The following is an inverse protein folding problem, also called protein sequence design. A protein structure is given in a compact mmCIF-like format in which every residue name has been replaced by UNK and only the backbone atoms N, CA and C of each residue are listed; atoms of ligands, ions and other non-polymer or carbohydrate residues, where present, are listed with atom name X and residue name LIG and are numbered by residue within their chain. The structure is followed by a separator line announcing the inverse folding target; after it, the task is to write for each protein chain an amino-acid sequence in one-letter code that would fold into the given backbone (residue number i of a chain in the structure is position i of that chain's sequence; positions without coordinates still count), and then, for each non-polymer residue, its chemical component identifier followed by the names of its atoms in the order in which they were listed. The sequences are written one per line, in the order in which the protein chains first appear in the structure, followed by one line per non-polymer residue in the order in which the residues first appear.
data_IF_504314348184
#
_entry.id   IF_504314348184
#
_cell.length_a   1.000
_cell.length_b   1.000
_cell.length_c   1.000
_cell.angle_alpha   90.00
_cell.angle_beta   90.00
_cell.angle_gamma   90.00
#
_symmetry.space_group_name_H-M   'P 1'
#
loop_
_entity.id
_entity.type
_entity.pdbx_description
1 polymer ?
#
# COMPACT_ATOMS: atom_id res chain seq x y z
N UNK A 1 -13.64 -32.59 0.24
CA UNK A 1 -12.46 -32.95 -0.48
C UNK A 1 -11.09 -32.81 -1.13
N UNK A 2 -10.02 -33.26 -0.33
CA UNK A 2 -8.43 -32.70 -0.23
C UNK A 2 -8.28 -32.64 -1.93
N UNK A 3 -8.30 -31.40 -2.58
CA UNK A 3 -7.60 -30.84 -3.63
C UNK A 3 -5.94 -30.31 -3.52
N UNK A 4 -4.97 -31.02 -3.23
CA UNK A 4 -3.38 -31.21 -2.83
C UNK A 4 -3.08 -30.63 -4.28
N UNK A 5 -2.68 -29.49 -3.68
CA UNK A 5 -2.53 -28.26 -4.76
C UNK A 5 -0.69 -29.20 -4.97
N UNK A 6 -0.78 -29.98 -6.38
CA UNK A 6 0.62 -30.04 -6.38
C UNK A 6 2.05 -29.00 -6.88
N UNK A 7 2.74 -28.62 -5.81
CA UNK A 7 3.59 -28.08 -5.54
C UNK A 7 4.82 -27.97 -6.59
N UNK A 8 4.90 -27.05 -7.93
CA UNK A 8 5.87 -27.27 -8.31
C UNK A 8 7.48 -26.69 -7.59
N UNK A 9 7.25 -26.81 -6.39
CA UNK A 9 8.20 -25.95 -4.95
C UNK A 9 9.49 -26.33 -5.54
N UNK A 10 10.38 -25.34 -6.46
CA UNK A 10 11.98 -25.47 -5.65
C UNK A 10 11.82 -24.62 -4.64
N UNK A 11 12.18 -25.19 -3.59
CA UNK A 11 12.92 -24.82 -2.40
C UNK A 11 14.12 -24.09 -2.21
N UNK A 12 14.06 -22.57 -2.03
CA UNK A 12 15.76 -21.99 -2.44
C UNK A 12 15.88 -21.26 -0.88
N UNK A 13 17.18 -21.24 -0.51
CA UNK A 13 17.58 -20.84 0.75
C UNK A 13 18.59 -19.82 0.21
N UNK A 14 18.37 -19.17 1.11
CA UNK A 14 19.04 -17.28 1.11
C UNK A 14 19.41 -17.00 2.53
N UNK A 15 20.61 -16.61 2.66
CA UNK A 15 21.18 -16.06 3.76
C UNK A 15 21.29 -14.10 2.97
N UNK A 16 21.02 -13.38 4.02
CA UNK A 16 20.85 -12.11 3.53
C UNK A 16 21.53 -11.05 4.82
N UNK A 17 22.31 -10.53 4.38
CA UNK A 17 23.31 -9.78 5.54
C UNK A 17 22.85 -8.22 5.63
N UNK A 18 21.79 -7.77 6.51
CA UNK A 18 21.27 -6.66 6.30
C UNK A 18 21.65 -5.54 7.09
N UNK A 19 22.53 -5.54 8.35
CA UNK A 19 23.24 -4.84 8.95
C UNK A 19 24.23 -5.11 9.80
N UNK A 20 25.08 -5.79 10.18
CA UNK A 20 26.05 -6.39 10.50
C UNK A 20 25.93 -5.99 12.28
N UNK A 21 25.69 -6.85 13.12
CA UNK A 21 25.81 -8.16 13.18
C UNK A 21 24.33 -9.14 12.34
N UNK A 22 23.45 -8.09 12.71
CA UNK A 22 21.82 -8.74 11.38
C UNK A 22 22.28 -9.60 10.56
N UNK A 23 21.46 -10.63 10.62
CA UNK A 23 21.16 -11.63 9.27
C UNK A 23 19.85 -12.26 9.18
N UNK A 24 19.73 -12.60 8.21
CA UNK A 24 17.96 -13.10 7.92
C UNK A 24 18.26 -14.12 6.98
N UNK A 25 17.91 -15.49 7.38
CA UNK A 25 17.85 -16.48 6.84
C UNK A 25 16.27 -16.48 5.96
N UNK A 26 15.97 -16.77 4.66
CA UNK A 26 15.06 -17.22 4.43
C UNK A 26 14.75 -18.50 3.56
N UNK A 27 13.99 -19.49 4.09
CA UNK A 27 13.58 -20.29 2.67
C UNK A 27 12.07 -20.27 2.20
N UNK A 28 12.27 -20.05 0.52
CA UNK A 28 11.39 -20.01 0.00
C UNK A 28 10.79 -21.16 -0.51
N UNK A 29 9.74 -21.57 -0.01
CA UNK A 29 8.65 -23.00 -0.21
C UNK A 29 7.63 -22.96 -1.44
N UNK A 30 7.40 -21.58 -1.74
CA UNK A 30 6.72 -21.26 -2.67
C UNK A 30 6.72 -20.39 -3.78
N UNK A 31 6.38 -20.03 -5.10
CA UNK A 31 7.05 -19.30 -5.70
C UNK A 31 6.40 -20.04 -7.54
N UNK A 32 5.16 -19.50 -7.40
CA UNK A 32 4.80 -19.95 -8.88
C UNK A 32 5.03 -19.16 -10.16
N UNK A 33 5.35 -17.82 -9.86
CA UNK A 33 5.70 -16.82 -10.91
C UNK A 33 7.43 -17.17 -10.83
N UNK A 34 8.29 -17.44 -10.45
CA UNK A 34 9.77 -18.22 -10.24
C UNK A 34 10.65 -16.36 -10.41
N UNK A 35 10.01 -15.75 -9.32
CA UNK A 35 10.32 -14.61 -9.13
C UNK A 35 11.93 -14.71 -7.92
N UNK A 36 12.99 -14.09 -8.47
CA UNK A 36 13.84 -13.72 -6.99
C UNK A 36 13.23 -12.71 -6.34
N UNK A 37 14.05 -13.28 -4.74
CA UNK A 37 13.25 -12.58 -3.52
C UNK A 37 13.46 -11.08 -4.00
N UNK A 38 14.64 -10.52 -4.49
CA UNK A 38 15.19 -9.25 -4.85
C UNK A 38 14.25 -8.57 -6.04
N UNK A 39 13.79 -8.97 -6.33
CA UNK A 39 12.79 -8.61 -7.50
C UNK A 39 11.33 -8.19 -7.01
N UNK A 40 10.98 -8.75 -5.80
CA UNK A 40 10.21 -8.38 -4.88
C UNK A 40 10.28 -7.50 -3.88
N UNK A 41 11.17 -7.88 -2.67
CA UNK A 41 11.74 -6.56 -1.65
C UNK A 41 12.75 -6.83 -1.71
N UNK A 42 13.99 -5.88 -0.75
CA UNK A 42 15.19 -6.14 0.23
C UNK A 42 14.70 -5.68 1.49
N UNK A 43 15.77 -5.67 2.07
CA UNK A 43 16.11 -5.87 3.83
C UNK A 43 16.25 -4.60 4.29
N UNK A 44 15.79 -3.98 5.51
CA UNK A 44 16.20 -3.07 6.32
C UNK A 44 15.88 -3.50 7.77
N UNK A 45 16.49 -2.73 8.47
CA UNK A 45 16.56 -2.61 10.42
C UNK A 45 15.31 -1.20 10.59
N UNK A 46 14.19 -2.44 11.20
CA UNK A 46 13.26 -1.14 11.94
C UNK A 46 14.35 -0.83 13.01
N UNK A 47 13.49 0.41 13.26
CA UNK A 47 13.98 1.05 14.83
C UNK A 47 13.27 1.13 15.68
N UNK A 48 13.39 -0.70 15.81
CA UNK A 48 12.32 -1.19 17.32
C UNK A 48 12.41 -2.92 17.50
N UNK A 49 12.94 -2.99 18.71
CA UNK A 49 13.82 -4.07 19.33
C UNK A 49 12.93 -5.47 19.40
N UNK A 50 11.30 -4.56 19.04
CA UNK A 50 10.60 -6.73 19.37
C UNK A 50 10.79 -7.35 17.74
N UNK A 51 10.28 -6.18 16.66
CA UNK A 51 10.95 -6.40 15.34
C UNK A 51 11.95 -5.87 14.38
N UNK A 52 13.18 -6.41 14.50
CA UNK A 52 14.41 -5.74 14.16
C UNK A 52 14.66 -5.97 12.61
N UNK A 53 14.05 -6.15 11.68
CA UNK A 53 13.91 -6.67 10.50
C UNK A 53 12.68 -5.65 9.63
N UNK A 54 12.69 -5.32 8.34
CA UNK A 54 11.95 -5.12 7.57
C UNK A 54 12.06 -5.52 6.30
N UNK A 55 10.79 -6.10 5.80
CA UNK A 55 10.69 -6.57 4.20
C UNK A 55 10.41 -5.11 3.77
N UNK A 56 11.33 -4.36 2.70
CA UNK A 56 10.89 -2.89 2.05
C UNK A 56 10.64 -3.53 0.87
N UNK A 57 9.33 -3.25 0.33
CA UNK A 57 9.41 -3.93 -0.89
C UNK A 57 9.43 -3.27 -2.23
N UNK A 58 9.85 -3.68 -3.22
CA UNK A 58 10.32 -2.85 -4.29
C UNK A 58 8.83 -2.94 -5.05
N UNK A 59 7.87 -3.50 -4.60
CA UNK A 59 6.62 -3.46 -5.60
C UNK A 59 5.50 -2.42 -4.89
N UNK A 60 5.45 -1.94 -3.97
CA UNK A 60 4.03 -1.08 -3.42
C UNK A 60 4.58 0.12 -3.60
N UNK A 61 5.77 0.96 -3.69
CA UNK A 61 6.20 2.50 -4.19
C UNK A 61 5.82 3.48 -2.59
N UNK A 62 6.30 2.29 -1.10
CA UNK A 62 6.54 2.96 0.13
C UNK A 62 7.77 3.37 0.12
N UNK A 63 8.38 2.85 0.55
CA UNK A 63 9.64 3.02 0.91
C UNK A 63 11.06 3.52 -0.42
N UNK A 64 10.54 2.64 -1.15
CA UNK A 64 11.35 2.94 -3.01
C UNK A 64 10.65 3.22 -3.54
N UNK A 65 10.81 4.45 -4.26
CA UNK A 65 10.80 4.48 -5.95
C UNK A 65 10.36 3.70 -6.73
N UNK A 66 9.23 3.15 -6.92
CA UNK A 66 8.83 2.19 -7.99
C UNK A 66 8.25 3.03 -9.21
N UNK A 67 8.46 2.11 -10.52
CA UNK A 67 7.28 2.49 -11.22
C UNK A 67 5.93 2.22 -11.02
N UNK A 68 4.94 3.31 -11.11
CA UNK A 68 3.31 3.12 -10.81
C UNK A 68 2.94 1.91 -11.20
N UNK A 69 3.09 1.46 -12.71
CA UNK A 69 2.87 0.76 -13.69
C UNK A 69 3.25 -0.89 -12.52
N UNK A 70 4.56 -1.21 -11.70
CA UNK A 70 4.53 -2.24 -10.33
C UNK A 70 3.94 -1.82 -9.80
N UNK A 71 3.25 -1.11 -9.12
CA UNK A 71 2.27 -1.26 -7.94
C UNK A 71 0.89 -2.01 -8.09
N UNK A 72 0.40 -0.87 -9.50
CA UNK A 72 -0.89 -1.64 -10.25
C UNK A 72 -1.09 -2.62 -10.45
N UNK A 73 0.29 -3.36 -11.29
CA UNK A 73 0.34 -4.61 -12.00
C UNK A 73 0.55 -5.59 -10.84
N UNK A 74 0.85 -5.68 -9.71
CA UNK A 74 0.90 -6.32 -8.69
C UNK A 74 -0.43 -6.75 -7.74
N UNK A 75 -1.29 -5.49 -7.77
CA UNK A 75 -2.59 -5.99 -7.37
C UNK A 75 -3.14 -6.66 -8.57
N UNK A 76 -2.89 -6.80 -9.60
CA UNK A 76 -3.65 -7.53 -10.53
C UNK A 76 -3.27 -9.01 -11.18
N UNK A 77 -2.09 -9.20 -10.59
CA UNK A 77 -1.42 -10.40 -10.20
C UNK A 77 -2.22 -11.12 -9.55
N UNK A 78 -2.04 -10.30 -8.51
CA UNK A 78 -2.71 -11.41 -7.04
C UNK A 78 -4.38 -11.28 -7.41
N UNK A 79 -4.81 -10.56 -8.44
CA UNK A 79 -6.24 -11.10 -9.03
C UNK A 79 -6.06 -11.89 -9.62
N UNK A 80 -5.10 -12.03 -10.42
CA UNK A 80 -5.16 -12.92 -11.43
C UNK A 80 -4.89 -14.36 -10.93
N UNK A 81 -3.74 -14.50 -9.67
CA UNK A 81 -3.76 -15.42 -8.88
C UNK A 81 -5.12 -15.80 -7.78
N UNK A 82 -5.74 -15.50 -7.43
CA UNK A 82 -7.45 -15.65 -6.97
C UNK A 82 -7.91 -16.50 -8.23
N UNK A 83 -8.16 -15.60 -9.03
CA UNK A 83 -8.79 -15.99 -10.18
C UNK A 83 -8.73 -17.61 -10.85
N UNK A 84 -7.28 -17.90 -11.03
CA UNK A 84 -6.54 -19.16 -11.22
C UNK A 84 -7.29 -19.98 -9.89
N UNK A 85 -6.84 -19.83 -8.47
CA UNK A 85 -6.80 -21.06 -7.78
C UNK A 85 -8.34 -20.97 -7.48
N UNK A 86 -9.58 -20.24 -7.82
CA UNK A 86 -10.97 -20.79 -7.27
C UNK A 86 -11.21 -21.25 -8.65
N UNK A 87 -10.74 -21.23 -9.84
CA UNK A 87 -11.09 -22.14 -11.09
C UNK A 87 -10.19 -23.56 -11.08
N UNK A 88 -9.76 -23.30 -9.81
CA UNK A 88 -8.65 -24.46 -9.99
C UNK A 88 -7.43 -24.96 -11.15
N UNK A 89 -7.33 -23.70 -12.10
CA UNK A 89 -6.29 -23.42 -12.90
C UNK A 89 -5.00 -23.51 -12.20
N UNK A 90 -4.14 -24.06 -13.09
CA UNK A 90 -2.64 -23.61 -12.75
C UNK A 90 -1.99 -22.69 -12.58
N UNK A 91 -1.42 -21.89 -12.37
CA UNK A 91 -0.75 -20.46 -12.39
C UNK A 91 0.39 -21.03 -12.69
N UNK A 92 0.83 -19.79 -14.04
CA UNK A 92 2.05 -20.19 -14.97
C UNK A 92 3.04 -18.55 -15.19
N UNK A 93 4.01 -18.81 -15.51
CA UNK A 93 4.38 -17.45 -15.09
C UNK A 93 4.46 -16.92 -16.63
N UNK A 94 3.84 -17.06 -17.34
CA UNK A 94 3.32 -16.25 -18.95
C UNK A 94 2.04 -15.29 -18.03
N UNK A 95 2.19 -14.20 -18.01
CA UNK A 95 1.29 -13.24 -17.23
C UNK A 95 1.58 -11.93 -17.58
N UNK A 96 1.31 -10.78 -18.31
CA UNK A 96 1.97 -9.79 -18.80
C UNK A 96 2.35 -9.14 -17.17
N UNK A 97 1.32 -9.23 -16.61
CA UNK A 97 1.94 -8.24 -14.95
C UNK A 97 2.78 -8.97 -14.40
N UNK A 98 3.86 -10.25 -14.49
CA UNK A 98 4.81 -10.61 -14.10
C UNK A 98 6.15 -9.92 -14.95
N UNK A 99 5.68 -10.26 -16.44
CA UNK A 99 6.71 -8.97 -16.87
C UNK A 99 6.89 -7.76 -16.81
N UNK A 100 5.83 -6.67 -16.25
CA UNK A 100 6.03 -5.47 -15.58
C UNK A 100 6.51 -5.52 -14.63
N UNK A 101 6.69 -6.57 -13.49
CA UNK A 101 7.41 -6.99 -12.03
C UNK A 101 8.75 -7.26 -12.60
N UNK A 102 8.88 -7.46 -13.24
CA UNK A 102 10.37 -8.50 -13.73
C UNK A 102 11.11 -7.31 -14.71
N UNK A 103 10.34 -6.36 -14.76
CA UNK A 103 10.79 -4.86 -15.64
C UNK A 103 11.37 -5.25 -17.09
N UNK A 104 10.70 -6.62 -17.68
CA UNK A 104 11.10 -6.77 -19.31
C UNK A 104 9.76 -5.91 -20.15
N UNK A 105 8.84 -5.32 -19.51
CA UNK A 105 7.62 -4.39 -20.10
C UNK A 105 7.00 -2.71 -19.11
N UNK A 106 6.68 -2.29 -19.35
CA UNK A 106 6.04 -0.84 -19.20
C UNK A 106 4.63 -1.01 -18.85
N UNK A 107 4.33 -1.49 -19.93
CA UNK A 107 2.43 -1.25 -20.83
C UNK A 107 1.81 -2.43 -20.31
N UNK A 108 0.65 -2.29 -19.86
CA UNK A 108 -0.19 -3.16 -19.50
C UNK A 108 -1.86 -2.75 -19.85
N UNK A 109 -2.70 -4.01 -20.11
CA UNK A 109 -4.04 -3.38 -19.68
C UNK A 109 -4.28 -3.58 -18.08
N UNK A 110 -4.85 -2.57 -17.91
CA UNK A 110 -5.58 -2.28 -15.84
C UNK A 110 -7.51 -2.61 -16.04
N UNK A 111 -7.53 -2.71 -17.16
CA UNK A 111 -9.48 -3.42 -17.31
C UNK A 111 -9.47 -4.50 -16.09
N UNK A 112 -10.79 -4.69 -15.53
CA UNK A 112 -11.66 -5.68 -14.90
C UNK A 112 -12.13 -6.75 -16.08
N UNK A 113 -11.01 -8.06 -15.23
CA UNK A 113 -11.23 -8.97 -16.26
C UNK A 113 -12.00 -10.47 -15.58
N UNK A 114 -12.00 -10.36 -14.06
CA UNK A 114 -13.00 -11.10 -13.16
C UNK A 114 -14.56 -10.62 -13.78
N UNK A 115 -15.05 -11.86 -14.00
CA UNK A 115 -16.47 -11.56 -14.25
C UNK A 115 -17.71 -11.48 -13.00
N UNK A 116 -18.50 -10.77 -13.87
CA UNK A 116 -19.87 -10.82 -12.67
C UNK A 116 -20.11 -11.46 -11.76
N UNK A 117 -19.95 -12.64 -12.09
CA UNK A 117 -19.80 -14.11 -11.24
C UNK A 117 -19.12 -13.68 -10.10
N UNK A 118 -18.29 -13.32 -9.69
CA UNK A 118 -17.67 -12.85 -8.92
C UNK A 118 -18.13 -11.86 -8.13
N UNK A 119 -18.47 -11.73 -7.02
CA UNK A 119 -18.42 -10.75 -6.23
C UNK A 119 -18.36 -10.80 -4.59
N UNK A 120 -17.23 -10.02 -4.47
CA UNK A 120 -16.30 -9.95 -3.33
C UNK A 120 -16.75 -8.89 -2.28
N UNK A 121 -16.47 -8.56 -1.36
CA UNK A 121 -16.39 -7.32 -0.59
C UNK A 121 -14.77 -7.37 -0.06
N UNK A 122 -14.22 -6.51 -0.99
CA UNK A 122 -12.77 -7.06 -0.68
C UNK A 122 -12.36 -5.65 0.31
N UNK A 123 -11.18 -5.94 1.66
CA UNK A 123 -10.95 -5.40 2.35
C UNK A 123 -9.44 -4.81 2.24
N UNK A 124 -8.86 -3.21 2.06
CA UNK A 124 -7.18 -3.47 1.93
C UNK A 124 -6.97 -3.18 3.36
N UNK A 125 -5.51 -3.33 4.08
CA UNK A 125 -5.06 -3.18 5.31
C UNK A 125 -4.24 -1.93 5.02
N UNK A 126 -4.72 -0.33 6.07
CA UNK A 126 -4.07 0.52 6.58
C UNK A 126 -2.55 -0.03 6.82
N UNK A 127 -1.55 1.00 6.52
CA UNK A 127 -1.12 1.65 5.75
C UNK A 127 -1.20 1.31 4.57
N UNK A 128 -0.40 0.23 4.50
CA UNK A 128 0.64 -0.08 2.90
C UNK A 128 0.02 -0.98 1.72
N UNK A 129 -1.18 -1.88 2.37
CA UNK A 129 -1.92 -2.17 1.58
C UNK A 129 -3.37 -1.45 0.79
N UNK A 130 -3.39 -0.33 1.16
CA UNK A 130 -4.47 0.30 0.52
C UNK A 130 -4.43 0.43 -0.56
N UNK A 131 -3.25 0.75 -1.44
CA UNK A 131 -2.92 0.63 -3.01
C UNK A 131 -3.16 -0.28 -3.25
N UNK A 132 -2.67 -1.41 -2.85
CA UNK A 132 -2.57 -2.76 -3.18
C UNK A 132 -4.27 -3.33 -3.43
N UNK A 133 -4.79 -2.95 -1.99
CA UNK A 133 -6.06 -3.76 -2.34
C UNK A 133 -7.14 -3.27 -3.07
N UNK A 134 -6.70 -1.92 -3.71
CA UNK A 134 -7.56 -0.96 -4.58
C UNK A 134 -7.18 -1.74 -5.64
N UNK A 135 -5.74 -1.93 -6.03
CA UNK A 135 -5.43 -2.24 -7.58
C UNK A 135 -5.67 -3.71 -7.34
N UNK A 136 -5.87 -4.72 -6.58
CA UNK A 136 -6.93 -6.11 -6.54
C UNK A 136 -8.23 -5.91 -6.82
N UNK A 137 -8.76 -4.75 -6.40
CA UNK A 137 -10.08 -5.02 -6.72
C UNK A 137 -10.12 -4.01 -8.07
N UNK A 138 -9.56 -3.40 -8.78
CA UNK A 138 -9.53 -3.39 -10.36
C UNK A 138 -9.84 -4.09 -10.87
N UNK A 139 -8.87 -5.48 -10.78
CA UNK A 139 -9.64 -6.82 -11.69
C UNK A 139 -11.00 -6.88 -11.50
N UNK A 140 -11.64 -6.83 -10.66
CA UNK A 140 -13.11 -7.31 -10.49
C UNK A 140 -14.47 -6.20 -11.17
N UNK A 141 -15.16 -6.70 -12.24
CA UNK A 141 -16.30 -5.73 -12.78
C UNK A 141 -17.75 -5.93 -12.01
N UNK A 142 -17.65 -6.79 -10.46
CA UNK A 142 -18.93 -6.54 -9.99
C UNK A 142 -18.14 -6.63 -8.35
N UNK A 143 -17.58 -5.83 -7.97
CA UNK A 143 -17.36 -6.10 -6.37
C UNK A 143 -17.39 -4.57 -5.49
N UNK A 144 -17.61 -4.74 -4.26
CA UNK A 144 -17.17 -3.54 -3.64
C UNK A 144 -15.73 -3.33 -2.69
N UNK A 145 -15.35 -2.24 -2.45
CA UNK A 145 -13.97 -2.12 -2.09
C UNK A 145 -13.80 -1.39 -0.91
N UNK A 146 -13.60 -1.75 0.04
CA UNK A 146 -13.00 -0.44 1.17
C UNK A 146 -11.63 -0.64 2.21
N UNK A 147 -11.32 0.38 2.28
CA UNK A 147 -9.54 0.04 3.35
C UNK A 147 -9.86 0.66 4.59
N UNK A 148 -9.23 -0.25 5.66
CA UNK A 148 -8.95 0.43 7.35
C UNK A 148 -7.96 1.51 6.92
N UNK A 149 -8.06 1.90 8.31
CA UNK A 149 -7.81 3.44 8.72
C UNK A 149 -7.48 3.85 9.66
N UNK A 150 -6.03 4.44 10.35
CA UNK A 150 -5.46 4.79 11.27
C UNK A 150 -5.85 6.28 11.70
N UNK A 151 -6.72 6.35 10.83
CA UNK A 151 -7.51 8.09 11.14
C UNK A 151 -8.77 7.81 11.90
N UNK A 152 -8.86 8.74 13.05
CA UNK A 152 -9.68 8.96 13.86
C UNK A 152 -10.68 9.81 13.52
N UNK A 153 -12.12 9.89 12.92
CA UNK A 153 -12.83 10.66 12.74
C UNK A 153 -14.00 11.27 13.65
N UNK A 154 -13.80 12.42 13.94
CA UNK A 154 -14.95 13.12 14.94
C UNK A 154 -16.47 12.38 14.39
N UNK A 155 -17.10 12.48 15.59
CA UNK A 155 -18.52 11.51 15.81
C UNK A 155 -18.68 10.62 14.89
N UNK A 156 -17.68 10.18 14.32
CA UNK A 156 -18.00 9.18 13.05
C UNK A 156 -18.08 7.58 13.87
N UNK A 157 -18.77 6.69 13.95
CA UNK A 157 -18.49 4.96 14.59
C UNK A 157 -18.15 4.22 13.27
N UNK A 158 -16.58 3.67 13.81
CA UNK A 158 -16.30 3.12 12.97
C UNK A 158 -17.32 1.66 13.20
N UNK A 159 -17.49 0.78 12.29
CA UNK A 159 -18.38 -0.05 12.32
C UNK A 159 -17.30 -1.73 12.65
N UNK A 160 -15.89 -1.51 12.54
CA UNK A 160 -14.81 -2.32 12.82
C UNK A 160 -13.86 -1.66 13.31
N UNK A 161 -13.51 -2.12 14.68
CA UNK A 161 -12.46 -1.58 15.68
C UNK A 161 -11.41 -2.65 15.92
N UNK A 162 -10.25 -2.48 15.59
CA UNK A 162 -9.68 -3.68 15.75
C UNK A 162 -8.55 -3.19 16.05
N UNK A 163 -7.65 -3.39 17.86
CA UNK A 163 -6.35 -3.59 18.38
C UNK A 163 -5.68 -4.17 18.01
N UNK A 164 -4.26 -3.69 16.76
CA UNK A 164 -3.02 -4.30 16.99
C UNK A 164 -2.50 -4.66 18.37
N UNK A 165 -2.12 -5.62 18.03
CA UNK A 165 -1.42 -6.02 19.99
C UNK A 165 -0.23 -6.07 20.12
N UNK A 166 0.97 -5.28 19.15
CA UNK A 166 2.08 -5.45 18.83
C UNK A 166 2.77 -3.87 18.52
N UNK A 167 1.80 -3.05 18.72
CA UNK A 167 2.42 -1.48 18.33
C UNK A 167 1.69 -0.44 20.04
N UNK A 168 2.21 0.47 20.04
CA UNK A 168 1.69 1.34 21.26
C UNK A 168 0.53 2.04 21.12
N UNK A 169 -0.57 2.02 20.46
CA UNK A 169 -1.45 2.47 19.75
C UNK A 169 -2.06 2.65 18.74
N UNK A 170 -2.17 1.45 17.80
CA UNK A 170 -2.76 1.40 16.33
C UNK A 170 -4.03 0.29 16.48
N UNK A 171 -4.90 1.26 16.36
CA UNK A 171 -6.31 0.99 16.38
C UNK A 171 -6.66 0.83 14.49
N UNK A 172 -7.32 0.15 13.90
CA UNK A 172 -7.93 0.53 12.55
C UNK A 172 -9.20 0.21 12.85
N UNK A 173 -9.68 1.37 11.96
CA UNK A 173 -11.02 1.37 11.97
C UNK A 173 -11.54 1.51 10.25
N UNK A 174 -12.83 1.50 10.28
CA UNK A 174 -13.43 1.24 8.86
C UNK A 174 -14.90 2.16 9.26
N UNK A 175 -14.72 3.26 8.10
CA UNK A 175 -15.91 4.06 8.21
C UNK A 175 -17.12 3.78 6.45
N UNK A 176 -17.58 2.92 6.67
CA UNK A 176 -18.59 2.46 5.67
C UNK A 176 -19.93 2.48 6.68
N UNK A 177 -20.90 2.05 5.32
CA UNK A 177 -22.21 1.97 5.33
C UNK A 177 -22.08 0.41 5.75
N UNK A 178 -23.13 0.23 7.00
CA UNK A 178 -23.36 -1.65 7.55
C UNK A 178 -23.64 -2.38 6.62
N UNK A 179 -24.76 -1.71 6.19
CA UNK A 179 -25.35 -2.33 4.84
C UNK A 179 -24.92 -2.72 3.95
N UNK A 180 -23.05 -2.69 3.62
CA UNK A 180 -22.53 -3.07 2.87
C UNK A 180 -21.97 -4.69 2.69
N UNK A 181 -21.92 -4.56 4.21
CA UNK A 181 -21.64 -5.54 5.28
C UNK A 181 -22.98 -6.90 5.37
N UNK A 182 -23.99 -6.33 5.36
CA UNK A 182 -25.53 -7.16 5.40
C UNK A 182 -25.53 -8.09 3.98
N UNK A 183 -24.79 -9.06 3.90
CA UNK A 183 -25.00 -9.72 3.00
C UNK A 183 -24.32 -11.23 2.97
N UNK A 184 -24.70 -12.07 1.87
CA UNK A 184 -23.36 -13.17 2.21
C UNK A 184 -22.51 -13.56 1.20
N UNK A 185 -21.97 -12.52 0.89
CA UNK A 185 -20.62 -12.25 0.03
C UNK A 185 -19.23 -12.64 0.40
N UNK A 186 -18.77 -13.29 -0.29
CA UNK A 186 -17.13 -13.09 0.40
C UNK A 186 -16.48 -12.37 0.69
N UNK A 187 -15.47 -12.24 1.61
CA UNK A 187 -14.66 -11.26 2.10
C UNK A 187 -13.30 -11.60 1.76
N UNK A 188 -12.95 -11.03 1.17
CA UNK A 188 -11.33 -10.75 0.90
C UNK A 188 -10.29 -9.84 1.17
N UNK A 189 -9.63 -10.08 2.72
CA UNK A 189 -8.91 -9.28 3.07
C UNK A 189 -7.16 -9.23 2.10
N UNK A 190 -6.27 -7.74 2.19
CA UNK A 190 -5.92 -7.82 1.37
C UNK A 190 -4.75 -7.19 2.16
N UNK A 191 -3.48 -7.50 2.78
CA UNK A 191 -2.46 -7.22 2.95
C UNK A 191 -0.71 -7.43 2.09
N UNK A 192 0.12 -6.43 2.91
CA UNK A 192 1.74 -6.45 1.75
C UNK A 192 2.40 -8.28 2.27
N UNK A 193 2.04 -8.38 3.54
CA UNK A 193 3.01 -9.88 4.21
C UNK A 193 1.99 -9.87 4.98
N UNK A 194 2.60 -11.36 5.14
CA UNK A 194 1.76 -11.95 6.33
C UNK A 194 2.59 -12.84 7.49
N UNK A 195 2.74 -12.76 8.49
CA UNK A 195 3.45 -13.47 9.49
C UNK A 195 3.33 -13.94 10.11
N UNK A 196 2.56 -13.87 11.57
CA UNK A 196 1.64 -14.74 12.31
C UNK A 196 -0.14 -15.09 11.58
N UNK A 197 -0.10 -14.43 10.72
CA UNK A 197 -1.49 -14.09 10.56
C UNK A 197 -2.65 -13.84 11.55
N UNK A 198 -2.27 -13.05 12.85
CA UNK A 198 -3.29 -12.73 14.32
C UNK A 198 -3.84 -11.55 13.78
N UNK A 199 -3.91 -10.84 12.64
CA UNK A 199 -4.42 -9.73 13.16
C UNK A 199 -5.48 -9.85 11.66
N UNK A 200 -5.18 -10.63 10.88
CA UNK A 200 -6.45 -11.45 9.27
C UNK A 200 -7.45 -12.63 10.41
N UNK A 201 -7.07 -13.28 11.53
CA UNK A 201 -7.70 -14.28 12.22
C UNK A 201 -8.45 -13.05 13.02
N UNK A 202 -8.40 -12.24 13.99
CA UNK A 202 -8.94 -11.35 14.48
C UNK A 202 -10.26 -10.71 14.00
N UNK A 203 -9.44 -10.25 12.76
CA UNK A 203 -10.70 -9.38 11.77
C UNK A 203 -11.73 -10.53 11.71
N UNK A 204 -11.27 -11.55 11.03
CA UNK A 204 -12.12 -12.79 10.68
C UNK A 204 -13.56 -12.92 11.70
N UNK A 205 -12.92 -13.59 12.46
CA UNK A 205 -13.58 -13.19 13.62
C UNK A 205 -14.56 -12.00 14.36
N UNK A 206 -13.83 -11.34 14.61
CA UNK A 206 -14.91 -9.83 14.61
C UNK A 206 -15.80 -9.60 13.76
N UNK A 207 -15.51 -9.93 12.60
CA UNK A 207 -16.44 -9.50 11.21
C UNK A 207 -17.70 -11.07 11.11
N UNK A 208 -17.27 -11.99 11.58
CA UNK A 208 -18.05 -12.95 11.11
C UNK A 208 -19.14 -13.35 12.90
N UNK A 209 -19.05 -12.49 13.74
CA UNK A 209 -19.69 -12.64 15.00
C UNK A 209 -20.92 -11.51 14.49
N UNK A 210 -20.39 -10.52 13.53
CA UNK A 210 -21.51 -9.25 12.96
C UNK A 210 -22.12 -10.00 11.93
N UNK A 211 -21.48 -10.60 11.06
CA UNK A 211 -21.60 -10.67 9.60
C UNK A 211 -21.08 -11.87 9.46
N UNK A 212 -21.69 -13.04 9.15
CA UNK A 212 -21.23 -14.38 9.26
C UNK A 212 -21.29 -14.26 7.65
N UNK A 213 -19.89 -15.40 7.26
CA UNK A 213 -20.25 -15.79 5.97
C UNK A 213 -19.04 -17.31 5.58
N UNK A 214 -19.54 -17.84 4.66
CA UNK A 214 -19.18 -18.99 5.05
C UNK A 214 -17.56 -19.13 3.88
N UNK A 215 -17.09 -18.04 3.16
CA UNK A 215 -15.72 -17.85 2.35
C UNK A 215 -15.31 -16.51 2.70
N UNK A 216 -13.89 -16.68 3.41
CA UNK A 216 -12.76 -15.75 3.48
C UNK A 216 -11.88 -15.56 2.65
N UNK A 217 -11.16 -14.79 1.81
CA UNK A 217 -9.61 -14.85 1.46
C UNK A 217 -8.44 -14.18 1.78
N UNK A 218 -7.72 -14.49 2.26
CA UNK A 218 -6.86 -13.84 2.74
C UNK A 218 -5.49 -14.06 1.36
N UNK A 219 -5.00 -12.35 0.99
CA UNK A 219 -4.79 -12.06 0.05
C UNK A 219 -3.31 -11.30 0.30
N UNK A 220 -2.05 -11.70 0.49
CA UNK A 220 -0.83 -10.76 0.36
C UNK A 220 0.08 -11.29 -0.67
N UNK A 221 1.18 -10.41 -0.50
CA UNK A 221 2.58 -10.08 -2.05
C UNK A 221 3.43 -11.60 -1.30
N UNK A 222 3.77 -11.35 0.14
CA UNK A 222 4.33 -12.31 0.96
C UNK A 222 3.66 -13.30 1.71
N UNK A 223 3.81 -14.25 2.10
CA UNK A 223 3.35 -15.07 3.30
C UNK A 223 4.71 -15.77 3.92
N UNK A 224 5.04 -15.31 5.35
CA UNK A 224 6.02 -16.20 6.13
C UNK A 224 5.53 -17.02 7.40
N UNK A 225 3.99 -17.35 7.48
CA UNK A 225 3.39 -18.46 8.52
C UNK A 225 4.36 -19.60 8.32
N UNK A 226 5.00 -20.04 9.87
CA UNK A 226 5.64 -21.15 9.55
C UNK A 226 4.00 -22.32 10.11
N UNK A 227 4.26 -23.51 9.89
CA UNK A 227 3.66 -24.06 10.38
C UNK A 227 2.49 -24.26 11.36
N UNK A 228 2.90 -23.38 12.82
CA UNK A 228 2.15 -23.64 13.83
C UNK A 228 0.78 -22.16 13.56
N UNK A 229 1.13 -20.97 12.86
CA UNK A 229 0.49 -20.03 12.06
C UNK A 229 -0.71 -20.88 10.81
N UNK A 230 -0.14 -21.50 10.48
CA UNK A 230 -1.12 -22.36 9.51
C UNK A 230 -1.88 -22.32 10.30
N UNK A 231 -1.81 -23.54 10.75
CA UNK A 231 -2.57 -24.35 11.78
C UNK A 231 -3.96 -23.72 12.81
N UNK A 232 -3.31 -22.28 13.40
CA UNK A 232 -3.69 -21.60 13.93
C UNK A 232 -5.14 -20.93 12.74
N UNK A 233 -4.97 -21.02 11.62
CA UNK A 233 -6.24 -21.35 10.76
C UNK A 233 -7.33 -22.21 10.26
N UNK A 234 -6.52 -23.45 10.23
CA UNK A 234 -7.13 -24.67 10.28
C UNK A 234 -8.47 -24.53 11.45
N UNK A 235 -7.87 -24.41 12.85
CA UNK A 235 -8.22 -24.58 13.75
C UNK A 235 -9.34 -23.54 14.27
N UNK A 236 -9.62 -21.94 13.10
CA UNK A 236 -10.06 -20.96 13.09
C UNK A 236 -11.20 -21.28 12.01
N UNK A 237 -11.07 -22.22 11.08
CA UNK A 237 -12.20 -22.52 9.78
C UNK A 237 -13.04 -23.63 10.40
N UNK A 238 -12.57 -24.45 11.72
CA UNK A 238 -13.31 -26.01 12.13
C UNK A 238 -14.14 -25.38 13.31
N UNK A 239 -13.61 -24.05 14.12
CA UNK A 239 -14.19 -23.15 15.27
C UNK A 239 -15.63 -22.22 14.32
N UNK A 240 -15.41 -21.73 13.21
CA UNK A 240 -16.34 -20.92 12.66
C UNK A 240 -17.13 -21.62 12.06
N UNK A 241 -17.12 -23.01 11.36
CA UNK A 241 -17.51 -23.51 9.82
C UNK A 241 -17.48 -22.79 8.91
N UNK A 242 -16.38 -22.00 8.52
CA UNK A 242 -15.68 -21.40 7.02
C UNK A 242 -14.70 -21.93 6.29
N UNK A 243 -14.31 -21.91 5.23
CA UNK A 243 -13.40 -21.70 4.49
C UNK A 243 -12.65 -20.65 4.11
N UNK A 244 -11.34 -20.87 5.01
CA UNK A 244 -10.28 -19.11 4.48
C UNK A 244 -9.02 -20.18 3.62
N UNK A 245 -9.08 -18.88 1.96
CA UNK A 245 -8.17 -19.07 0.98
C UNK A 245 -7.17 -18.61 1.37
N UNK A 246 -6.06 -18.98 0.96
CA UNK A 246 -4.56 -17.96 0.61
C UNK A 246 -4.08 -17.60 -0.42
N UNK A 247 -3.96 -16.96 -0.62
CA UNK A 247 -3.43 -16.46 -2.24
C UNK A 247 -1.93 -15.56 -1.99
N UNK A 248 -1.01 -15.73 -2.59
CA UNK A 248 0.22 -14.89 -2.55
C UNK A 248 1.07 -15.03 -3.55
N UNK A 249 2.28 -14.13 -3.83
CA UNK A 249 2.88 -14.63 -4.85
C UNK A 249 4.13 -15.00 -4.18
N UNK A 250 4.73 -14.87 -3.14
CA UNK A 250 6.09 -15.58 -2.57
C UNK A 250 5.38 -16.51 -1.24
N UNK A 251 5.61 -17.37 -0.74
CA UNK A 251 5.86 -17.77 0.42
C UNK A 251 7.02 -18.74 1.07
N UNK A 252 7.13 -18.92 2.14
CA UNK A 252 8.32 -19.38 2.80
C UNK A 252 8.45 -19.35 4.45
N UNK A 253 9.38 -19.07 4.82
CA UNK A 253 9.88 -19.22 6.36
C UNK A 253 11.16 -18.45 6.41
N UNK A 254 10.99 -17.28 7.53
CA UNK A 254 12.18 -16.28 7.65
C UNK A 254 12.10 -16.65 9.15
N UNK A 255 13.91 -16.73 9.17
CA UNK A 255 14.34 -16.70 10.35
C UNK A 255 15.38 -15.59 10.78
N UNK A 256 15.83 -14.83 11.53
CA UNK A 256 16.21 -13.97 12.13
C UNK A 256 17.72 -13.92 13.13
N UNK A 257 18.52 -13.92 12.73
CA UNK A 257 19.59 -13.95 13.90
C UNK A 257 20.46 -12.61 14.02
N UNK A 258 20.77 -12.75 15.40
CA UNK A 258 21.59 -10.67 15.54
C UNK A 258 20.39 -10.13 15.61
N UNK A 259 21.33 -8.84 16.25
CA UNK A 259 20.66 -7.70 16.64
C UNK A 259 21.04 -6.79 15.84
N UNK A 260 20.43 -5.73 15.01
CA UNK A 260 21.51 -4.68 14.08
C UNK A 260 22.18 -3.93 14.88
N UNK A 261 23.62 -3.46 15.05
CA UNK A 261 23.94 -2.83 15.94
C UNK A 261 24.50 -1.30 14.72
N UNK A 262 23.78 -0.04 15.08
CA UNK A 262 23.85 0.57 14.05
C UNK A 262 24.71 1.58 14.66
N UNK A 263 25.62 2.37 13.78
CA UNK A 263 26.80 3.95 14.02
C UNK A 263 26.00 4.52 13.42
N UNK A 264 25.19 5.63 14.16
CA UNK A 264 24.84 6.54 13.32
C UNK A 264 25.96 7.30 12.35
N UNK A 265 25.59 7.06 10.75
CA UNK A 265 26.19 7.75 9.94
C UNK A 265 25.66 9.25 10.08
N UNK A 266 27.08 10.15 9.82
CA UNK A 266 27.25 11.37 9.74
C UNK A 266 26.32 11.80 8.47
N UNK A 267 25.82 13.19 8.70
CA UNK A 267 24.69 13.68 7.62
C UNK A 267 25.80 14.15 6.70
N UNK A 268 25.74 13.81 5.22
CA UNK A 268 26.27 14.11 4.40
C UNK A 268 25.56 15.49 4.21
N UNK A 269 26.17 16.80 4.14
CA UNK A 269 25.55 18.05 3.57
C UNK A 269 25.51 17.87 1.75
N UNK A 270 24.28 17.78 1.61
CA UNK A 270 24.36 17.72 0.21
C UNK A 270 24.12 18.96 0.11
N UNK A 271 24.25 19.56 -1.54
CA UNK A 271 23.83 20.70 -1.93
C UNK A 271 22.19 21.16 -1.65
N UNK A 272 22.14 22.13 -1.61
CA UNK A 272 20.17 22.60 -1.38
C UNK A 272 20.18 23.81 -2.45
N UNK A 273 19.55 22.99 -3.64
CA UNK A 273 19.06 23.64 -5.34
C UNK A 273 18.13 24.71 -4.39
N UNK A 274 18.13 26.10 -5.09
CA UNK A 274 17.26 26.61 -5.00
C UNK A 274 15.74 25.90 -5.25
N UNK A 275 14.76 26.06 -4.48
CA UNK A 275 13.39 25.18 -4.87
C UNK A 275 12.37 26.53 -5.57
N UNK A 276 11.47 26.28 -6.46
CA UNK A 276 10.65 26.54 -6.79
C UNK A 276 9.27 25.75 -6.44
N UNK A 277 8.39 26.44 -5.76
CA UNK A 277 7.21 25.87 -5.16
C UNK A 277 5.92 26.15 -5.65
N UNK A 278 5.04 25.20 -6.06
CA UNK A 278 3.53 25.72 -6.40
C UNK A 278 2.35 25.18 -5.98
N UNK A 279 0.98 25.83 -5.86
CA UNK A 279 0.40 24.90 -5.06
C UNK A 279 -0.71 24.51 -6.16
N UNK A 280 -1.42 23.32 -6.18
CA UNK A 280 -2.12 23.34 -7.60
C UNK A 280 -3.82 22.27 -6.61
N UNK A 281 -4.68 22.96 -6.82
CA UNK A 281 -5.99 22.97 -6.22
C UNK A 281 -6.69 21.61 -7.53
N UNK A 282 -6.72 20.80 -7.39
CA UNK A 282 -7.55 20.07 -8.14
C UNK A 282 -8.65 20.14 -8.59
N UNK A 283 -9.62 20.84 -7.41
CA UNK A 283 -11.03 21.25 -7.10
C UNK A 283 -11.49 22.69 -8.19
N UNK A 284 -10.05 23.35 -7.83
CA UNK A 284 -10.73 24.81 -8.79
C UNK A 284 -10.29 24.84 -10.63
N UNK A 285 -9.29 23.77 -10.43
CA UNK A 285 -8.83 23.31 -12.10
C UNK A 285 -9.55 22.91 -12.82
N UNK A 286 -10.07 21.22 -12.17
CA UNK A 286 -11.40 20.30 -12.54
C UNK A 286 -12.53 20.24 -11.88
N UNK A 287 -13.62 21.37 -11.32
CA UNK A 287 -14.49 21.41 -10.55
C UNK A 287 -15.30 19.69 -10.63
N UNK A 288 -15.83 19.90 -9.49
CA UNK A 288 -17.04 18.58 -9.76
C UNK A 288 -16.35 17.40 -9.91
N UNK A 289 -14.84 17.06 -10.26
CA UNK A 289 -14.28 15.58 -10.26
C UNK A 289 -14.46 14.75 -9.11
N UNK A 290 -13.93 15.47 -8.16
CA UNK A 290 -14.21 14.27 -7.20
C UNK A 290 -15.51 14.65 -6.07
N UNK A 291 -16.16 13.93 -5.81
CA UNK A 291 -17.56 13.82 -4.94
C UNK A 291 -16.70 14.24 -3.39
N UNK A 292 -17.21 14.67 -2.98
CA UNK A 292 -17.08 15.67 -1.55
C UNK A 292 -17.39 14.29 -0.12
N UNK A 293 -16.80 13.51 0.90
CA UNK A 293 -17.50 13.34 2.01
C UNK A 293 -16.91 13.95 3.34
N UNK A 294 -17.64 14.81 3.94
CA UNK A 294 -17.50 15.68 4.74
C UNK A 294 -17.89 14.93 6.48
N UNK A 295 -16.16 14.96 6.98
CA UNK A 295 -15.73 14.15 8.01
C UNK A 295 -14.97 14.65 8.87
N UNK A 296 -15.46 15.50 10.13
CA UNK A 296 -14.38 16.44 10.42
C UNK A 296 -13.61 15.12 11.25
N UNK A 297 -12.09 15.54 11.65
CA UNK A 297 -10.97 15.16 11.83
C UNK A 297 -10.72 15.32 13.31
N UNK A 298 -10.29 14.09 14.31
CA UNK A 298 -9.91 14.35 15.67
C UNK A 298 -8.92 15.85 15.85
N UNK A 299 -8.05 16.09 15.41
CA UNK A 299 -7.25 17.59 15.78
C UNK A 299 -7.95 18.91 15.54
N UNK A 300 -8.91 18.59 16.43
CA UNK A 300 -9.98 20.32 17.02
C UNK A 300 -8.64 21.46 16.77
N UNK A 301 -7.46 21.53 16.62
CA UNK A 301 -6.64 22.56 16.67
C UNK A 301 -6.83 22.79 15.37
N UNK A 302 -6.87 22.14 13.82
CA UNK A 302 -6.45 22.19 12.60
C UNK A 302 -7.70 23.43 12.01
N UNK A 303 -7.72 24.09 11.48
CA UNK A 303 -8.45 24.84 10.99
C UNK A 303 -9.21 24.36 9.63
N UNK A 304 -8.56 22.91 9.14
CA UNK A 304 -9.06 22.37 7.76
C UNK A 304 -9.74 21.21 8.06
N UNK A 305 -9.98 20.91 9.83
CA UNK A 305 -11.07 19.91 9.64
C UNK A 305 -12.52 20.06 8.94
N UNK A 306 -12.76 21.54 8.50
CA UNK A 306 -13.91 21.34 7.47
C UNK A 306 -14.18 20.98 6.05
N UNK A 307 -12.78 20.70 5.39
CA UNK A 307 -12.25 20.45 4.46
C UNK A 307 -12.63 18.84 3.94
N UNK A 308 -13.58 18.30 3.25
CA UNK A 308 -14.36 17.54 3.18
C UNK A 308 -13.00 16.63 2.33
N UNK A 309 -12.79 15.27 2.65
CA UNK A 309 -12.34 13.73 1.51
C UNK A 309 -12.93 13.80 0.13
N UNK A 310 -12.44 12.74 -0.83
CA UNK A 310 -12.78 12.49 -1.87
C UNK A 310 -13.68 10.98 -1.18
N UNK A 311 -14.49 11.17 -1.99
CA UNK A 311 -15.45 9.68 -1.83
C UNK A 311 -15.02 8.42 -2.40
N UNK A 312 -13.82 8.61 -3.45
CA UNK A 312 -12.93 7.68 -4.38
C UNK A 312 -12.23 7.34 -3.55
N UNK A 313 -11.16 7.64 -2.65
CA UNK A 313 -10.02 7.44 -2.19
C UNK A 313 -10.02 5.99 -1.41
N UNK A 314 -11.05 4.85 -1.73
CA UNK A 314 -11.20 4.14 -1.06
C UNK A 314 -12.00 3.53 0.28
N UNK A 315 -11.44 5.03 1.40
CA UNK A 315 -11.36 4.88 2.32
C UNK A 315 -13.32 4.66 2.89
N UNK A 316 -13.95 4.66 2.09
CA UNK A 316 -15.43 5.44 3.01
C UNK A 316 -16.63 4.46 1.71
N UNK A 317 -15.80 3.03 1.17
CA UNK A 317 -16.30 1.81 0.04
C UNK A 317 -16.48 2.56 -1.68
N UNK A 318 -16.35 2.14 -1.93
CA UNK A 318 -16.77 1.74 -3.58
C UNK A 318 -16.91 0.93 -3.89
N UNK A 319 -17.67 1.10 -5.16
CA UNK A 319 -17.97 -0.11 -5.90
C UNK A 319 -17.56 0.03 -7.36
N UNK A 320 -17.30 -1.11 -8.13
CA UNK A 320 -16.84 -1.25 -9.56
C UNK A 320 -16.90 -0.28 -10.41
N UNK A 321 -18.14 0.32 -10.12
CA UNK A 321 -18.91 0.99 -11.55
C UNK A 321 -18.01 2.85 -10.68
N UNK A 322 -18.19 2.96 -9.60
CA UNK A 322 -17.39 4.12 -9.20
C UNK A 322 -15.98 3.91 -9.63
N UNK A 323 -15.23 2.73 -9.31
CA UNK A 323 -13.82 2.50 -9.89
C UNK A 323 -13.36 2.70 -11.17
N UNK A 324 -14.42 2.02 -12.29
CA UNK A 324 -14.11 2.39 -13.49
C UNK A 324 -14.22 4.17 -13.81
N UNK A 325 -15.19 4.96 -13.57
CA UNK A 325 -15.36 6.62 -13.06
C UNK A 325 -14.16 6.87 -12.53
N UNK A 326 -13.41 6.40 -11.99
CA UNK A 326 -12.05 7.00 -11.05
C UNK A 326 -11.03 7.22 -11.88
N UNK A 327 -10.64 6.14 -13.28
CA UNK A 327 -9.92 5.59 -14.36
C UNK A 327 -9.39 6.70 -15.07
N UNK A 328 -11.10 7.39 -15.09
CA UNK A 328 -11.56 8.35 -16.17
C UNK A 328 -10.59 9.71 -15.76
N UNK A 329 -11.15 9.66 -13.88
CA UNK A 329 -11.13 10.81 -13.86
C UNK A 329 -9.35 11.06 -13.08
N UNK A 330 -8.84 9.75 -12.97
CA UNK A 330 -7.22 10.30 -13.09
C UNK A 330 -6.57 10.22 -14.24
N UNK A 331 -7.28 10.20 -15.09
CA UNK A 331 -6.56 10.44 -16.73
C UNK A 331 -6.68 12.12 -17.10
N UNK A 332 -7.84 12.76 -16.45
CA UNK A 332 -8.05 14.18 -16.67
C UNK A 332 -7.25 15.00 -15.99
N UNK A 333 -6.76 14.55 -14.80
CA UNK A 333 -5.88 15.01 -13.85
C UNK A 333 -4.24 14.62 -14.19
N UNK A 334 -4.07 13.83 -14.79
CA UNK A 334 -2.90 13.57 -15.41
C UNK A 334 -2.31 14.08 -16.30
N UNK A 335 -3.30 14.31 -17.54
CA UNK A 335 -3.42 15.34 -18.47
C UNK A 335 -3.29 16.90 -17.92
N UNK A 336 -3.84 17.40 -17.31
CA UNK A 336 -3.76 18.24 -16.83
C UNK A 336 -2.06 18.82 -15.79
N UNK A 337 -2.08 18.18 -15.01
CA UNK A 337 -0.60 17.56 -14.71
C UNK A 337 0.62 17.78 -15.55
N UNK A 338 0.97 17.06 -16.36
CA UNK A 338 1.60 17.43 -17.60
C UNK A 338 1.67 18.63 -18.14
N UNK A 339 0.44 18.87 -18.70
CA UNK A 339 0.42 20.79 -18.70
C UNK A 339 0.93 21.52 -17.93
N UNK A 340 1.50 20.96 -16.95
CA UNK A 340 2.06 21.58 -15.64
C UNK A 340 3.31 21.78 -15.22
N UNK A 341 3.97 20.42 -15.37
CA UNK A 341 4.76 20.11 -15.55
C UNK A 341 6.27 20.72 -16.35
N UNK A 342 7.38 21.02 -15.51
CA UNK A 342 8.75 21.54 -15.75
C UNK A 342 9.50 20.82 -16.17
N UNK A 343 9.84 19.69 -15.17
CA UNK A 343 11.00 18.54 -15.01
C UNK A 343 10.53 17.73 -16.06
N UNK A 344 11.84 16.68 -16.12
CA UNK A 344 11.80 15.34 -17.05
C UNK A 344 11.83 14.41 -16.31
N UNK A 345 12.08 14.43 -14.82
CA UNK A 345 12.97 13.06 -13.79
C UNK A 345 11.95 13.58 -12.51
N UNK A 346 10.54 12.84 -13.02
CA UNK A 346 9.54 13.39 -12.02
C UNK A 346 9.41 11.87 -11.24
N UNK A 347 9.02 12.36 -9.69
CA UNK A 347 8.94 12.07 -8.99
C UNK A 347 7.10 12.00 -7.87
N UNK A 348 6.37 10.96 -8.23
CA UNK A 348 4.87 11.66 -7.30
C UNK A 348 4.75 11.30 -6.00
N UNK A 349 4.58 11.72 -5.35
CA UNK A 349 4.50 11.38 -3.74
C UNK A 349 3.05 11.11 -3.22
N UNK A 350 2.20 10.02 -2.70
CA UNK A 350 0.95 9.81 -2.16
C UNK A 350 1.59 10.26 -0.11
N UNK A 351 0.42 10.78 0.02
CA UNK A 351 0.62 10.82 1.76
C UNK A 351 -0.53 9.49 2.59
N UNK A 352 0.65 9.24 3.66
CA UNK A 352 0.15 8.52 4.15
C UNK A 352 -0.53 7.25 3.31
N UNK A 353 -2.01 6.84 3.87
CA UNK A 353 -3.02 6.12 3.07
C UNK A 353 -3.54 5.95 1.87
N UNK A 354 -3.32 7.61 1.17
CA UNK A 354 -3.59 8.59 0.40
C UNK A 354 -2.83 7.68 -1.01
N UNK A 355 -2.58 6.73 -0.90
CA UNK A 355 -1.80 6.38 -1.81
C UNK A 355 -2.02 5.56 -3.66
N UNK A 356 -3.71 5.09 -3.65
CA UNK A 356 -3.77 4.41 -4.83
C UNK A 356 -4.10 5.58 -6.54
N UNK A 357 -4.78 6.43 -6.47
CA UNK A 357 -4.74 7.55 -6.62
C UNK A 357 -4.02 8.20 -7.66
N UNK A 358 -2.95 8.78 -6.43
CA UNK A 358 -1.94 8.91 -6.87
C UNK A 358 -0.37 8.56 -7.71
N UNK A 359 -0.97 6.88 -7.09
CA UNK A 359 -0.44 5.91 -7.77
C UNK A 359 -0.63 5.67 -9.40
N UNK A 360 -2.12 6.02 -9.53
CA UNK A 360 -2.94 6.14 -10.65
C UNK A 360 -2.63 6.80 -11.66
N UNK A 361 -3.18 8.32 -11.01
CA UNK A 361 -2.01 9.25 -11.77
C UNK A 361 -1.18 9.14 -12.82
N UNK A 362 0.00 8.76 -11.56
CA UNK A 362 1.49 8.61 -12.32
C UNK A 362 1.67 7.62 -13.22
N UNK A 363 0.96 6.73 -13.18
CA UNK A 363 1.03 5.57 -14.19
C UNK A 363 -0.06 6.12 -15.56
N UNK A 364 -0.64 7.39 -15.22
CA UNK A 364 -1.10 7.98 -16.69
C UNK A 364 -0.39 9.10 -17.34
N UNK A 365 0.53 9.91 -16.32
CA UNK A 365 1.59 11.10 -16.66
C UNK A 365 2.43 10.04 -17.72
N UNK A 366 2.26 11.39 -18.75
CA UNK A 366 3.66 10.68 -19.72
C UNK A 366 5.13 10.61 -19.36
N UNK A 367 5.81 10.19 -19.98
CA UNK A 367 7.14 9.68 -20.29
C UNK A 367 7.82 9.22 -18.60
N UNK A 368 8.89 9.15 -17.83
CA UNK A 368 9.57 7.96 -16.88
C UNK A 368 9.25 8.67 -15.53
N UNK A 369 7.90 8.55 -15.06
CA UNK A 369 7.67 9.26 -14.03
C UNK A 369 7.45 7.81 -12.84
N UNK A 370 8.47 8.38 -11.61
CA UNK A 370 8.14 7.41 -10.50
C UNK A 370 7.36 7.81 -9.63
N UNK A 371 6.82 6.35 -8.83
CA UNK A 371 5.95 7.06 -7.37
C UNK A 371 6.04 6.33 -6.18
N UNK A 372 5.99 6.70 -4.98
CA UNK A 372 6.33 6.38 -3.86
C UNK A 372 5.19 7.01 -3.31
N UNK A 373 5.37 6.70 -1.44
CA UNK A 373 4.12 7.33 -0.48
C UNK A 373 5.45 8.22 0.71
N UNK A 374 4.90 8.70 1.24
CA UNK A 374 5.00 8.87 3.21
C UNK A 374 4.18 7.47 3.75
N UNK A 375 5.59 7.61 5.40
CA UNK A 375 4.83 6.09 6.16
C UNK A 375 5.25 6.83 7.15
N UNK A 376 4.50 6.13 8.47
CA UNK A 376 4.66 6.21 9.63
C UNK A 376 5.68 4.70 10.22
N UNK A 377 6.63 4.35 9.13
CA UNK A 377 7.16 3.24 9.82
C UNK A 377 8.71 3.75 9.87
N UNK A 378 9.38 4.00 11.25
CA UNK A 378 10.93 4.32 11.40
C UNK A 378 11.70 2.73 10.74
N UNK A 379 12.65 2.95 10.08
CA UNK A 379 13.64 2.33 9.14
C UNK A 379 15.11 3.17 9.88
N UNK A 380 16.05 2.58 10.11
CA UNK A 380 17.39 3.02 10.63
C UNK A 380 17.37 3.36 8.54
N UNK A 381 18.48 4.24 8.52
CA UNK A 381 18.86 4.58 7.51
C UNK A 381 20.38 4.19 7.21
N UNK A 382 20.85 3.02 6.31
CA UNK A 382 22.47 2.98 5.86
C UNK A 382 22.51 2.73 4.46
N UNK A 383 23.36 3.62 3.65
CA UNK A 383 23.78 3.58 2.49
C UNK A 383 24.29 2.52 1.98
N UNK A 384 23.98 1.75 2.26
CA UNK A 384 24.64 0.44 1.33
C UNK A 384 23.58 0.24 0.15
N UNK A 385 24.10 -0.36 -1.20
CA UNK A 385 23.26 -0.68 -2.43
C UNK A 385 22.12 -1.48 -2.34
N UNK A 386 22.48 -2.84 -0.85
CA UNK A 386 21.73 -3.74 -1.44
C UNK A 386 20.24 -3.15 0.38
N UNK A 387 20.49 -2.64 0.41
CA UNK A 387 20.06 -2.36 2.16
C UNK A 387 18.64 -1.43 1.37
N UNK A 388 17.50 -1.91 2.46
CA UNK A 388 16.24 -1.33 1.80
C UNK A 388 15.94 0.36 1.49
N UNK A 389 16.86 1.05 2.57
CA UNK A 389 16.41 2.75 3.31
C UNK A 389 17.59 2.73 3.26
N UNK A 390 18.25 3.57 2.29
CA UNK A 390 19.73 4.31 1.98
C UNK A 390 20.06 6.05 2.29
N UNK A 391 18.35 6.14 2.39
CA UNK A 391 18.15 8.05 2.02
C UNK A 391 16.81 8.21 3.19
N UNK A 392 17.05 8.83 4.31
CA UNK A 392 15.76 9.07 5.10
C UNK A 392 15.46 10.16 5.30
N UNK A 393 14.28 11.09 5.34
CA UNK A 393 13.93 11.78 6.35
C UNK A 393 12.34 12.23 7.12
N UNK A 394 12.47 13.19 7.80
CA UNK A 394 11.35 12.86 9.32
C UNK A 394 10.77 14.35 9.26
N UNK A 395 9.76 14.23 8.96
CA UNK A 395 8.76 15.56 9.41
C UNK A 395 7.37 14.87 10.02
N UNK A 396 7.24 15.90 10.58
CA UNK A 396 5.51 15.70 11.54
C UNK A 396 4.48 15.99 10.30
N UNK A 397 3.88 15.09 10.49
CA UNK A 397 2.41 15.05 8.86
C UNK A 397 2.03 16.01 8.91
N UNK A 398 1.98 16.30 7.73
CA UNK A 398 1.17 17.81 7.53
C UNK A 398 -0.64 17.43 7.51
N UNK A 399 -0.65 16.34 7.39
CA UNK A 399 -2.52 15.78 7.90
C UNK A 399 -2.49 15.63 9.40
N UNK A 400 -1.82 15.79 10.29
CA UNK A 400 -1.78 15.10 11.85
C UNK A 400 -0.43 15.46 12.22
N UNK A 401 0.37 17.05 12.93
CA UNK A 401 1.20 17.47 13.11
C UNK A 401 1.94 16.46 14.68
N UNK A 402 1.25 16.18 14.99
CA UNK A 402 1.57 15.14 16.40
C UNK A 402 1.77 13.34 15.85
N UNK A 403 1.82 13.36 14.37
CA UNK A 403 2.31 12.04 14.20
C UNK A 403 3.38 12.18 13.50
N UNK A 404 4.32 11.51 13.85
CA UNK A 404 5.91 11.58 12.69
C UNK A 404 5.83 10.60 11.13
N UNK A 405 5.96 11.75 10.13
CA UNK A 405 6.13 10.69 9.10
C UNK A 405 7.96 10.60 8.36
N UNK A 406 7.89 9.80 7.72
CA UNK A 406 8.65 9.50 7.05
C UNK A 406 8.98 9.25 5.86
N UNK A 407 10.07 9.76 5.07
CA UNK A 407 10.22 9.40 3.58
C UNK A 407 11.33 8.91 2.82
N UNK A 408 12.02 7.82 2.40
CA UNK A 408 12.99 7.16 2.33
C UNK A 408 13.14 7.11 0.42
N UNK A 409 14.62 6.92 0.18
CA UNK A 409 15.21 6.34 -1.00
C UNK A 409 14.97 7.33 -2.03
N UNK A 410 14.63 8.80 -1.76
CA UNK A 410 15.10 10.46 -2.66
C UNK A 410 16.65 10.28 -2.19
N UNK A 411 17.78 10.41 -3.54
CA UNK A 411 18.57 10.14 -3.44
C UNK A 411 19.19 11.86 -4.12
N UNK A 412 19.88 12.45 -3.30
CA UNK A 412 20.18 13.92 -3.88
C UNK A 412 20.31 13.96 -5.69
N UNK A 413 19.89 14.57 -6.60
CA UNK A 413 19.96 15.21 -7.73
C UNK A 413 19.46 14.19 -8.73
N UNK A 414 18.88 13.34 -8.04
CA UNK A 414 17.62 12.33 -8.95
C UNK A 414 16.55 12.84 -9.40
N UNK A 415 15.76 14.10 -9.16
CA UNK A 415 14.82 14.02 -9.36
C UNK A 415 15.04 15.79 -9.66
N UNK A 416 14.42 16.13 -11.10
CA UNK A 416 14.19 17.87 -10.68
C UNK A 416 12.81 18.15 -10.61
N UNK A 417 11.60 17.62 -10.26
CA UNK A 417 10.67 17.88 -10.16
C UNK A 417 9.90 16.64 -9.65
N UNK A 418 8.93 17.29 -8.30
CA UNK A 418 8.29 16.28 -7.57
C UNK A 418 6.43 16.74 -7.54
N UNK A 419 5.57 15.76 -7.68
CA UNK A 419 4.60 16.43 -7.44
C UNK A 419 4.26 15.32 -5.75
N UNK A 420 3.88 16.15 -5.09
CA UNK A 420 2.71 15.61 -3.64
C UNK A 420 1.11 15.77 -3.63
N UNK A 421 0.97 14.79 -3.60
CA UNK A 421 -0.40 14.50 -3.30
C UNK A 421 -0.70 14.52 -2.15
N UNK A 422 -1.80 15.40 -1.71
CA UNK A 422 -2.74 15.45 -0.44
C UNK A 422 -4.54 15.36 -0.84
N UNK A 423 -4.69 14.39 -0.54
CA UNK A 423 -6.28 13.79 -0.28
C UNK A 423 -7.09 15.52 -0.36
N UNK A 424 -6.63 15.94 0.91
CA UNK A 424 -7.06 17.49 1.37
C UNK A 424 -6.10 18.28 1.53
N UNK A 425 -6.69 19.86 1.48
CA UNK A 425 -5.92 20.65 2.18
C UNK A 425 -5.09 20.39 3.63
N UNK A 426 -4.19 21.00 3.81
CA UNK A 426 -3.30 20.98 5.03
C UNK A 426 -2.92 22.05 5.63
N UNK A 427 -2.26 22.49 6.72
CA UNK A 427 -1.49 23.17 7.53
C UNK A 427 -0.31 23.32 6.61
N UNK A 428 -0.29 25.06 6.42
CA UNK A 428 0.96 25.67 5.44
C UNK A 428 2.29 25.47 6.71
N UNK A 429 2.00 25.50 7.56
CA UNK A 429 3.36 25.76 8.57
C UNK A 429 4.26 24.43 8.80
N UNK A 430 2.80 23.33 9.14
CA UNK A 430 3.41 21.64 9.38
C UNK A 430 3.93 21.15 7.98
N UNK A 431 3.21 21.62 6.60
CA UNK A 431 3.57 21.39 5.53
C UNK A 431 5.33 21.51 5.07
N UNK A 432 5.04 23.10 5.50
CA UNK A 432 6.69 23.70 4.93
C UNK A 432 8.01 23.36 5.29
N UNK A 433 7.54 22.16 7.22
CA UNK A 433 8.21 21.65 7.52
C UNK A 433 8.81 20.16 6.59
N UNK A 434 7.90 19.59 5.95
CA UNK A 434 8.13 18.73 5.10
C UNK A 434 8.65 18.97 3.99
N UNK A 435 8.03 20.14 3.26
CA UNK A 435 8.67 20.59 1.98
C UNK A 435 10.45 20.94 2.34
N UNK A 436 10.35 21.66 3.26
CA UNK A 436 12.42 22.35 3.75
C UNK A 436 13.33 20.74 3.39
N UNK A 437 12.95 19.81 3.66
CA UNK A 437 13.42 18.03 3.61
C UNK A 437 14.18 18.25 2.31
N UNK A 438 12.80 18.37 1.66
CA UNK A 438 13.37 17.98 0.07
C UNK A 438 13.77 18.88 -0.62
N UNK A 439 15.38 18.42 -0.99
CA UNK A 439 16.17 18.65 -1.61
C UNK A 439 15.72 18.97 -3.68
N UNK A 440 14.98 19.72 -3.75
CA UNK A 440 14.65 19.10 -5.24
C UNK A 440 14.34 20.59 -5.81
N UNK A 441 14.58 20.57 -6.81
CA UNK A 441 14.33 21.91 -7.65
C UNK A 441 12.71 21.93 -7.88
N UNK A 442 12.00 21.61 -8.11
CA UNK A 442 10.44 22.14 -8.40
C UNK A 442 9.88 21.32 -7.62
N UNK A 443 8.58 21.82 -6.66
CA UNK A 443 8.34 20.77 -6.33
C UNK A 443 6.50 21.60 -6.40
N UNK A 444 5.35 20.89 -7.14
CA UNK A 444 4.35 20.89 -7.26
C UNK A 444 3.52 20.27 -6.14
N UNK A 445 2.96 20.94 -5.24
CA UNK A 445 1.88 20.32 -3.87
C UNK A 445 0.70 20.64 -4.89
N UNK A 446 0.21 19.00 -4.85
CA UNK A 446 -1.21 19.03 -5.37
C UNK A 446 -2.37 18.79 -4.87
N UNK A 447 -3.47 19.33 -4.16
CA UNK A 447 -4.81 19.27 -3.36
C UNK A 447 -5.75 18.57 -4.42
N UNK A 448 -6.69 17.42 -3.72
CA UNK A 448 -7.71 17.08 -4.29
C UNK A 448 -8.98 17.80 -3.42
N UNK A 449 -9.02 18.26 -2.53
CA UNK A 449 -9.86 18.91 -2.06
C UNK A 449 -9.46 20.35 -1.01
N UNK A 450 -10.54 21.38 -1.10
CA UNK A 450 -9.50 22.40 -0.36
C UNK A 450 -9.36 23.21 -1.84
N UNK A 451 -9.14 24.45 -0.60
CA UNK A 451 -8.22 26.34 -1.64
C UNK A 451 -7.39 26.69 -0.50
N UNK A 452 -7.06 27.36 -0.36
CA UNK A 452 -6.13 28.28 0.66
C UNK A 452 -7.03 29.63 -0.34
#
# INVERSE_FOLDING_TARGET
MNNTTQLISSNSYHMIDVIEPMQVKLNINYNPYHFKFDELFQMAARKNKKRSFLFVSKVLGKHLPISPAKGLATGLLLAESYLKDVEGKKLSSSSPFVDVLKNKQSKFSDTAFIGDQYSPIIIGFAETATALGQAFFQAFKNADYFHTTREDLLNVESIIHFEEEHSHATSHRCYIDANLLQNSREIILVDDEMTTGKTARNIITSLHDKFPRKHYTIVSILDWRNETNKNAFIELEEALDITIRHISLLAGEVEVDGNPVIKEEESVDFYRPSTEMNEIYIEKELPMLFASKYYPTTNQKSPFNTVPYIAESGRFGLDSKVNVLLNSKAEKVATFLDQKRKGKHILCIGTGEFMYLPMKIASLMEGSVKYQSTTRSPIHVHNKPSYGARFGMTFPSPEVEEVVNYIYNIPPETYDEVFIFFERLVDEQVLSKFLQQLKIPSIQVVFLKGVR
#
